data_IF_149785763640
#
_entry.id   IF_149785763640
#
_cell.length_a   1.000
_cell.length_b   1.000
_cell.length_c   1.000
_cell.angle_alpha   90.00
_cell.angle_beta   90.00
_cell.angle_gamma   90.00
#
_symmetry.space_group_name_H-M   'P 1'
#
loop_
_entity.id
_entity.type
_entity.pdbx_description
1 polymer ?
#
# COMPACT_ATOMS: atom_id res chain seq x y z
N UNK A 1 3.24 29.75 16.84
CA UNK A 1 3.34 28.29 17.15
C UNK A 1 2.06 27.22 16.30
N UNK A 2 1.70 27.37 15.61
CA UNK A 2 0.84 26.81 14.31
C UNK A 2 1.38 25.39 13.83
N UNK A 3 2.83 25.35 13.78
CA UNK A 3 3.99 24.79 12.40
C UNK A 3 3.47 23.39 13.31
N UNK A 4 3.63 23.35 14.48
CA UNK A 4 3.60 21.95 15.54
C UNK A 4 2.27 21.23 15.50
N UNK A 5 0.98 21.76 15.03
CA UNK A 5 -0.11 20.75 15.55
C UNK A 5 -0.35 20.62 13.94
N UNK A 6 0.08 20.91 12.87
CA UNK A 6 0.21 20.00 11.58
C UNK A 6 0.71 18.75 11.81
N UNK A 7 1.84 18.71 12.78
CA UNK A 7 2.45 17.31 12.79
C UNK A 7 1.88 16.32 13.88
N UNK A 8 1.06 16.61 14.46
CA UNK A 8 0.72 15.68 14.99
C UNK A 8 -0.57 15.05 14.34
N UNK A 9 -0.85 15.20 13.45
CA UNK A 9 -2.24 14.81 12.40
C UNK A 9 -1.19 14.36 10.84
N UNK A 10 -0.24 14.43 11.26
CA UNK A 10 0.35 13.86 9.93
C UNK A 10 1.26 12.42 10.41
N UNK A 11 0.06 11.22 10.28
CA UNK A 11 0.86 10.13 10.97
C UNK A 11 1.63 9.45 10.00
N UNK A 12 2.14 9.98 8.73
CA UNK A 12 2.75 9.32 7.78
C UNK A 12 4.33 10.00 8.22
N UNK A 13 5.29 9.40 7.92
CA UNK A 13 6.69 9.62 7.88
C UNK A 13 7.42 9.64 9.35
N UNK A 14 6.43 9.13 10.13
CA UNK A 14 7.31 8.89 11.43
C UNK A 14 7.74 7.67 12.38
N UNK A 15 8.90 7.64 12.54
CA UNK A 15 9.49 6.68 13.01
C UNK A 15 8.75 5.96 14.76
N UNK A 16 8.06 4.67 15.16
CA UNK A 16 7.34 4.13 16.20
C UNK A 16 8.55 3.61 16.72
N UNK A 17 9.08 4.15 17.73
CA UNK A 17 10.17 3.41 18.68
C UNK A 17 9.59 2.26 19.43
N UNK A 18 9.10 1.35 19.15
CA UNK A 18 8.28 0.29 19.56
C UNK A 18 9.40 -1.05 20.01
N UNK A 19 10.59 -0.87 19.66
CA UNK A 19 12.02 -1.76 20.01
C UNK A 19 11.67 -3.50 19.93
N UNK A 20 10.46 -3.68 18.85
CA UNK A 20 10.41 -4.80 18.36
C UNK A 20 11.59 -5.44 17.07
N UNK A 21 11.04 -7.00 17.17
CA UNK A 21 12.22 -7.69 16.27
C UNK A 21 12.53 -7.27 15.09
N UNK A 22 11.47 -6.61 14.27
CA UNK A 22 11.40 -5.66 13.33
C UNK A 22 12.22 -4.60 13.06
N UNK A 23 12.09 -3.89 14.43
CA UNK A 23 13.15 -2.40 14.29
C UNK A 23 14.39 -2.81 14.32
N UNK A 24 15.09 -4.22 14.74
CA UNK A 24 16.35 -4.73 15.05
C UNK A 24 16.81 -5.45 13.54
N UNK A 25 16.18 -5.61 12.65
CA UNK A 25 16.36 -6.17 11.11
C UNK A 25 17.22 -4.74 10.81
N UNK A 26 18.48 -5.68 10.12
CA UNK A 26 19.21 -4.56 9.00
C UNK A 26 18.40 -4.47 8.21
N UNK A 27 18.26 -2.99 8.06
CA UNK A 27 17.97 -1.95 7.11
C UNK A 27 17.74 -2.58 5.43
N UNK A 28 18.57 -3.05 5.27
CA UNK A 28 19.31 -3.42 3.99
C UNK A 28 17.99 -4.58 3.44
N UNK A 29 17.70 -5.65 4.32
CA UNK A 29 16.60 -6.50 4.40
C UNK A 29 15.45 -6.18 4.70
N UNK A 30 15.04 -5.06 5.46
CA UNK A 30 13.67 -4.58 5.18
C UNK A 30 13.73 -3.57 4.08
N UNK A 31 14.14 -3.11 3.48
CA UNK A 31 13.89 -2.55 1.84
C UNK A 31 14.07 -3.67 0.91
N UNK A 32 14.69 -4.61 1.09
CA UNK A 32 14.28 -5.86 -0.29
C UNK A 32 13.10 -6.71 0.36
N UNK A 33 12.55 -6.83 1.39
CA UNK A 33 11.69 -6.84 1.76
C UNK A 33 10.48 -6.26 1.24
N UNK A 34 10.78 -5.10 1.31
CA UNK A 34 9.55 -3.91 0.82
C UNK A 34 9.47 -3.95 -0.54
N UNK A 35 10.56 -4.45 -1.72
CA UNK A 35 10.79 -4.10 -2.80
C UNK A 35 10.31 -5.46 -3.58
N UNK A 36 10.11 -6.74 -2.48
CA UNK A 36 9.92 -7.96 -3.07
C UNK A 36 8.25 -7.41 -2.95
N UNK A 37 7.57 -7.19 -2.36
CA UNK A 37 6.28 -7.46 -1.39
C UNK A 37 5.82 -6.01 -2.50
N UNK A 38 6.51 -4.79 -3.12
CA UNK A 38 5.57 -4.13 -4.17
C UNK A 38 5.91 -4.41 -5.37
N UNK A 39 6.32 -5.98 -5.50
CA UNK A 39 6.36 -6.34 -6.99
C UNK A 39 5.60 -7.28 -7.02
N UNK A 40 5.10 -7.80 -6.03
CA UNK A 40 4.47 -9.31 -5.67
C UNK A 40 3.12 -8.28 -5.53
N UNK A 41 2.70 -7.66 -4.94
CA UNK A 41 1.45 -6.78 -5.01
C UNK A 41 0.90 -6.09 -6.36
N UNK A 42 1.60 -5.59 -6.98
CA UNK A 42 1.64 -5.27 -8.28
C UNK A 42 1.55 -5.67 -9.07
N UNK A 43 2.11 -7.48 -9.44
CA UNK A 43 2.25 -8.25 -10.43
C UNK A 43 1.19 -9.37 -10.15
N UNK A 44 0.21 -9.03 -9.00
CA UNK A 44 -0.95 -9.86 -8.85
C UNK A 44 -2.42 -9.38 -8.89
N UNK A 45 -2.63 -9.98 -9.37
CA UNK A 45 -4.49 -10.07 -10.16
C UNK A 45 -5.62 -10.45 -9.96
N UNK A 46 -5.26 -11.33 -8.30
CA UNK A 46 -5.92 -12.44 -8.00
C UNK A 46 -6.67 -11.61 -6.55
N UNK A 47 -7.89 -12.21 -6.29
CA UNK A 47 -8.66 -11.62 -5.00
C UNK A 47 -7.81 -12.42 -3.53
N UNK A 48 -7.82 -13.63 -3.62
CA UNK A 48 -6.87 -14.50 -3.14
C UNK A 48 -5.37 -13.75 -2.78
N UNK A 49 -4.76 -13.85 -3.60
CA UNK A 49 -3.46 -13.36 -3.31
C UNK A 49 -3.26 -12.08 -2.67
N UNK A 50 -4.36 -10.96 -2.94
CA UNK A 50 -4.00 -9.55 -2.19
C UNK A 50 -4.93 -9.63 -0.61
N UNK A 51 -5.67 -10.89 -0.64
CA UNK A 51 -5.97 -11.54 0.94
C UNK A 51 -4.22 -12.01 1.70
N UNK A 52 -4.12 -12.86 1.13
CA UNK A 52 -2.21 -13.33 1.41
C UNK A 52 -1.49 -12.09 1.53
N UNK A 53 -1.55 -11.27 0.92
CA UNK A 53 -0.72 -10.33 0.88
C UNK A 53 -0.99 -9.37 1.80
N UNK A 54 -2.40 -8.63 1.94
CA UNK A 54 -2.74 -8.33 3.49
C UNK A 54 -2.48 -8.85 4.65
N UNK A 55 -2.74 -10.16 4.86
CA UNK A 55 -2.16 -10.77 6.13
C UNK A 55 -1.17 -10.95 6.29
N UNK A 56 0.08 -10.76 5.21
CA UNK A 56 1.75 -10.52 5.32
C UNK A 56 2.14 -9.16 6.14
N UNK A 57 1.41 -8.47 5.22
CA UNK A 57 1.80 -7.04 5.75
C UNK A 57 0.73 -6.89 7.48
N UNK A 58 -0.07 -7.20 7.57
CA UNK A 58 -0.76 -7.20 8.64
C UNK A 58 0.09 -8.22 9.69
N UNK A 59 0.95 -9.30 9.61
CA UNK A 59 1.91 -9.85 10.55
C UNK A 59 2.94 -8.87 10.55
N UNK A 60 2.95 -8.39 9.42
CA UNK A 60 4.91 -7.39 9.92
C UNK A 60 4.45 -6.52 10.62
N UNK A 61 3.61 -5.51 10.38
CA UNK A 61 2.89 -4.70 11.53
C UNK A 61 2.63 -5.34 13.15
N UNK A 62 2.19 -6.52 13.40
CA UNK A 62 1.92 -6.85 14.51
C UNK A 62 2.94 -7.25 15.05
N UNK A 63 4.04 -8.09 14.53
CA UNK A 63 5.59 -8.12 14.58
C UNK A 63 6.28 -7.48 14.97
N UNK A 64 5.87 -6.13 14.31
CA UNK A 64 6.64 -4.70 14.55
C UNK A 64 6.17 -4.22 15.55
N UNK A 65 5.16 -4.52 16.68
CA UNK A 65 4.27 -3.90 17.33
C UNK A 65 3.89 -3.35 17.49
N UNK A 66 3.07 -2.43 15.81
CA UNK A 66 2.69 -1.54 15.00
C UNK A 66 1.34 -1.38 15.45
N UNK A 67 0.08 -0.73 16.01
CA UNK A 67 -0.79 -0.79 16.39
C UNK A 67 -1.78 -0.78 15.18
N UNK A 68 -2.55 -1.25 14.61
CA UNK A 68 -2.99 -1.51 13.03
C UNK A 68 -3.96 -0.29 12.86
N UNK A 69 -4.50 -0.14 13.91
CA UNK A 69 -5.11 1.69 13.71
C UNK A 69 -4.57 2.97 13.55
N UNK A 70 -3.17 2.44 14.17
CA UNK A 70 -2.28 3.67 13.77
C UNK A 70 -1.84 3.74 12.34
N UNK A 71 -1.71 2.23 11.83
CA UNK A 71 -1.41 2.07 9.99
C UNK A 71 -2.78 2.43 9.26
N UNK A 72 -3.67 2.16 10.02
CA UNK A 72 -4.83 2.47 9.03
C UNK A 72 -5.28 4.16 9.08
N UNK A 73 -4.70 4.73 9.53
CA UNK A 73 -4.89 6.55 9.69
C UNK A 73 -3.90 7.05 8.69
N UNK A 74 -2.85 6.12 8.52
CA UNK A 74 -2.09 6.36 7.06
C UNK A 74 -3.03 6.56 5.68
N UNK A 75 -4.38 5.45 6.02
CA UNK A 75 -5.12 5.46 4.44
C UNK A 75 -5.85 6.80 4.23
N UNK A 76 -6.09 7.39 5.21
CA UNK A 76 -7.20 8.55 5.80
C UNK A 76 -6.85 9.84 4.67
N UNK A 77 -5.94 10.18 4.63
CA UNK A 77 -5.20 10.77 3.22
C UNK A 77 -5.44 10.25 1.76
N UNK A 78 -5.26 9.26 2.14
CA UNK A 78 -5.82 8.64 0.77
C UNK A 78 -6.88 8.19 -0.43
N UNK A 79 -7.94 8.26 1.04
CA UNK A 79 -9.60 7.67 0.57
C UNK A 79 -10.01 8.80 -0.51
N UNK A 80 -9.89 10.35 -0.66
CA UNK A 80 -10.31 11.36 -1.85
C UNK A 80 -10.08 10.55 -2.46
N UNK A 81 -8.80 10.40 -3.02
CA UNK A 81 -8.13 9.59 -4.16
C UNK A 81 -8.58 8.00 -4.31
N UNK A 82 -8.80 7.01 -3.46
CA UNK A 82 -9.54 6.08 -3.99
C UNK A 82 -10.97 6.11 -4.45
N UNK A 83 -11.47 6.94 -3.54
CA UNK A 83 -12.77 7.25 -4.04
C UNK A 83 -12.78 7.61 -5.64
N UNK A 84 -12.40 8.35 -5.75
CA UNK A 84 -11.83 9.23 -7.33
C UNK A 84 -11.35 8.00 -8.39
N UNK A 85 -10.60 7.26 -7.90
CA UNK A 85 -10.17 6.55 -8.72
C UNK A 85 -11.24 5.12 -9.18
N UNK A 86 -11.69 4.83 -7.85
CA UNK A 86 -13.31 4.07 -8.02
C UNK A 86 -14.12 4.35 -9.27
N UNK A 87 -14.29 5.49 -9.12
CA UNK A 87 -15.42 5.89 -9.60
C UNK A 87 -14.83 6.21 -11.24
N UNK A 88 -13.72 6.69 -11.27
CA UNK A 88 -12.78 6.79 -13.23
C UNK A 88 -12.85 5.48 -13.30
N UNK A 89 -12.56 4.21 -12.32
CA UNK A 89 -12.35 2.71 -13.25
C UNK A 89 -13.82 2.36 -13.72
N UNK A 90 -14.95 3.12 -12.71
CA UNK A 90 -16.52 2.05 -12.75
C UNK A 90 -16.94 2.79 -14.38
N UNK A 91 -16.47 4.29 -14.20
CA UNK A 91 -17.08 4.66 -15.62
C UNK A 91 -16.12 4.74 -16.83
N UNK A 92 -14.87 4.59 -16.71
CA UNK A 92 -13.83 4.61 -18.27
C UNK A 92 -13.74 2.91 -18.66
N UNK A 93 -13.82 2.27 -17.60
CA UNK A 93 -13.05 0.86 -18.20
C UNK A 93 -14.33 -0.46 -18.55
N UNK A 94 -15.47 0.05 -18.28
CA UNK A 94 -16.98 -0.92 -19.01
C UNK A 94 -16.55 -1.86 -19.73
N UNK A 95 -17.59 -1.54 -20.72
CA UNK A 95 -17.11 -2.03 -21.72
C UNK A 95 -16.16 -2.78 -22.85
N UNK A 96 -15.12 -1.98 -22.31
CA UNK A 96 -13.55 -2.11 -22.92
C UNK A 96 -13.06 -2.83 -22.50
N UNK A 97 -13.23 -3.79 -20.93
CA UNK A 97 -11.97 -4.60 -20.69
C UNK A 97 -12.76 -5.81 -20.93
N UNK A 98 -13.65 -6.56 -20.76
CA UNK A 98 -14.53 -7.22 -21.43
C UNK A 98 -15.58 -7.82 -21.76
N UNK A 99 -15.48 -7.33 -23.42
CA UNK A 99 -17.15 -6.99 -24.12
C UNK A 99 -18.04 -7.91 -24.22
N UNK A 100 -17.47 -9.84 -23.47
CA UNK A 100 -18.40 -11.11 -23.29
C UNK A 100 -19.19 -10.99 -22.17
N UNK A 101 -18.55 -10.10 -21.06
CA UNK A 101 -19.14 -10.22 -19.75
C UNK A 101 -20.50 -9.41 -19.57
N UNK A 102 -21.63 -10.18 -18.87
CA UNK A 102 -22.87 -9.57 -18.99
C UNK A 102 -22.65 -8.29 -18.32
N UNK A 103 -23.08 -7.45 -18.65
CA UNK A 103 -22.98 -6.35 -17.93
C UNK A 103 -24.79 -6.00 -16.87
N UNK A 104 -23.49 -6.11 -15.55
CA UNK A 104 -24.77 -5.84 -14.04
C UNK A 104 -25.75 -4.37 -13.98
N UNK A 105 -25.12 -3.89 -14.67
CA UNK A 105 -26.14 -2.69 -14.80
C UNK A 105 -25.47 -1.47 -15.73
N UNK A 106 -26.47 -1.18 -16.68
CA UNK A 106 -26.27 -0.43 -17.66
C UNK A 106 -27.25 0.80 -17.30
N UNK A 107 -26.47 1.82 -17.75
CA UNK A 107 -27.17 3.32 -17.79
C UNK A 107 -26.38 4.48 -18.30
N UNK A 108 -26.84 4.68 -19.84
CA UNK A 108 -26.35 5.72 -20.51
C UNK A 108 -24.48 4.97 -21.16
N UNK A 109 -23.95 5.87 -21.01
CA UNK A 109 -22.97 5.59 -21.42
C UNK A 109 -21.86 4.72 -20.57
N UNK A 110 -22.69 4.42 -18.94
CA UNK A 110 -21.98 4.10 -18.00
C UNK A 110 -22.38 2.47 -18.20
N UNK A 111 -21.92 1.33 -18.16
CA UNK A 111 -21.45 0.42 -18.44
C UNK A 111 -20.47 -0.35 -17.08
N UNK A 112 -21.17 -1.16 -16.12
CA UNK A 112 -20.51 -1.69 -15.16
C UNK A 112 -20.55 -3.42 -15.15
N UNK A 113 -19.69 -3.45 -15.67
CA UNK A 113 -19.58 -5.44 -15.34
C UNK A 113 -18.86 -5.84 -14.63
N UNK A 114 -19.17 -7.35 -14.20
CA UNK A 114 -17.96 -8.14 -13.24
C UNK A 114 -17.01 -8.21 -13.05
N UNK A 115 -16.24 -7.79 -14.56
CA UNK A 115 -14.59 -7.36 -14.80
C UNK A 115 -14.21 -6.16 -14.08
N UNK A 116 -15.22 -5.03 -14.37
CA UNK A 116 -14.59 -3.95 -13.81
C UNK A 116 -15.10 -3.30 -12.66
N UNK A 117 -15.85 -4.35 -12.11
CA UNK A 117 -16.25 -4.38 -10.24
C UNK A 117 -14.39 -5.14 -9.89
N UNK A 118 -14.28 -6.33 -10.60
CA UNK A 118 -13.24 -6.72 -10.29
C UNK A 118 -11.68 -5.78 -9.82
N UNK A 119 -11.28 -5.60 -11.48
CA UNK A 119 -10.59 -4.42 -11.25
C UNK A 119 -10.28 -2.94 -10.56
N UNK A 120 -11.89 -2.77 -10.26
CA UNK A 120 -12.04 -1.57 -8.79
C UNK A 120 -11.38 -2.29 -7.47
N UNK A 121 -11.99 -3.19 -7.60
CA UNK A 121 -11.43 -3.96 -5.94
C UNK A 121 -10.17 -4.48 -5.60
N UNK A 122 -9.40 -5.38 -6.76
CA UNK A 122 -7.95 -5.39 -6.99
C UNK A 122 -7.26 -4.10 -6.72
N UNK A 123 -7.63 -2.91 -7.71
CA UNK A 123 -6.85 -1.42 -7.70
C UNK A 123 -6.95 -1.00 -6.26
N UNK A 124 -7.93 -0.99 -5.38
CA UNK A 124 -8.28 -0.38 -4.34
C UNK A 124 -7.54 -1.23 -3.05
N UNK A 125 -7.78 -2.30 -3.33
CA UNK A 125 -6.57 -3.60 -2.22
C UNK A 125 -5.20 -3.16 -2.47
N UNK A 126 -5.15 -3.20 -3.93
CA UNK A 126 -3.50 -2.44 -4.24
C UNK A 126 -3.05 -1.60 -3.03
N UNK A 127 -3.69 -0.64 -3.71
CA UNK A 127 -3.06 0.69 -3.16
C UNK A 127 -3.36 0.85 -1.68
N UNK A 128 -4.33 -0.01 -0.90
CA UNK A 128 -4.51 -0.04 0.87
C UNK A 128 -3.20 -0.68 0.76
N UNK A 129 -2.99 -1.82 0.40
CA UNK A 129 -1.69 -2.79 0.68
C UNK A 129 0.08 -1.77 0.51
N UNK A 130 0.01 -1.10 -0.26
CA UNK A 130 1.25 -0.54 -0.92
C UNK A 130 1.23 1.22 0.55
N UNK A 131 0.09 1.44 0.63
CA UNK A 131 0.21 2.15 1.88
C UNK A 131 0.52 1.49 3.14
N UNK A 132 0.14 0.80 4.02
CA UNK A 132 0.51 0.41 4.53
C UNK A 132 1.94 -0.32 4.84
N UNK A 133 2.08 -1.08 3.30
CA UNK A 133 3.45 -1.71 3.61
C UNK A 133 4.18 -0.85 3.49
N UNK A 134 4.06 0.64 2.91
CA UNK A 134 5.03 1.84 3.32
C UNK A 134 5.00 2.41 4.55
N UNK A 135 3.78 2.53 5.36
CA UNK A 135 3.79 3.01 6.34
C UNK A 135 4.22 1.90 8.02
N UNK A 136 4.62 0.39 7.51
CA UNK A 136 5.39 -0.35 7.98
C UNK A 136 7.01 -0.04 7.82
N UNK A 137 7.25 0.28 6.87
CA UNK A 137 9.02 0.18 6.49
C UNK A 137 9.43 1.94 6.98
N UNK A 138 8.28 2.91 7.03
CA UNK A 138 8.54 4.13 7.34
C UNK A 138 8.70 4.08 9.10
N UNK A 139 7.41 3.50 9.62
CA UNK A 139 7.19 3.37 10.73
C UNK A 139 8.49 2.51 11.89
N UNK A 140 9.11 1.38 11.26
CA UNK A 140 10.06 0.49 12.04
C UNK A 140 11.21 1.07 11.14
N UNK A 141 11.65 1.96 10.30
CA UNK A 141 12.95 2.53 10.00
C UNK A 141 13.41 3.59 10.16
N UNK A 142 14.48 4.18 10.72
CA UNK A 142 14.56 5.76 11.37
C UNK A 142 14.99 6.04 9.54
N UNK A 143 15.17 7.53 9.47
CA UNK A 143 15.34 8.06 8.46
C UNK A 143 17.14 7.80 7.87
N UNK A 144 18.05 7.67 8.93
CA UNK A 144 19.10 7.48 8.89
C UNK A 144 19.76 6.12 8.62
N UNK A 145 19.05 5.13 9.01
CA UNK A 145 18.87 3.60 8.69
C UNK A 145 18.30 3.47 7.43
N UNK A 146 17.28 4.26 6.53
CA UNK A 146 16.89 3.86 5.12
C UNK A 146 17.87 4.86 4.27
N UNK A 147 19.05 6.02 4.82
CA UNK A 147 20.05 6.20 4.34
C UNK A 147 21.15 4.99 4.00
N UNK A 148 21.53 4.40 5.10
CA UNK A 148 22.30 3.44 4.87
C UNK A 148 21.77 2.23 4.61
N UNK A 149 20.65 1.77 4.79
CA UNK A 149 20.23 0.81 3.70
C UNK A 149 20.39 1.04 2.07
N UNK A 150 20.09 2.22 1.88
CA UNK A 150 20.26 2.24 0.72
C UNK A 150 21.09 2.06 -0.10
N UNK A 151 22.48 3.49 0.77
CA UNK A 151 23.67 3.06 0.40
C UNK A 151 24.49 1.68 0.33
N UNK A 152 24.44 0.46 0.90
CA UNK A 152 24.54 -0.85 1.44
C UNK A 152 23.78 -1.00 0.41
N UNK A 153 22.37 -0.91 -0.44
CA UNK A 153 22.29 -1.66 -1.85
C UNK A 153 22.86 -1.22 -3.04
N UNK A 154 23.22 0.29 -2.77
CA UNK A 154 24.20 0.45 -4.25
C UNK A 154 25.65 0.49 -4.11
N UNK A 155 25.86 -0.17 -2.82
CA UNK A 155 27.49 -0.99 -2.92
C UNK A 155 27.99 -1.66 -4.49
N UNK A 156 27.35 -2.40 -4.53
CA UNK A 156 27.47 -3.34 -6.29
C UNK A 156 27.47 -2.47 -6.87
N UNK A 157 26.87 -1.81 -7.50
CA UNK A 157 26.56 -0.66 -8.64
C UNK A 157 27.49 0.44 -8.64
N UNK A 158 28.31 0.55 -7.57
CA UNK A 158 29.78 1.57 -7.77
C UNK A 158 30.84 0.60 -8.53
N UNK A 159 30.86 -0.41 -9.15
CA UNK A 159 31.91 -0.53 -9.55
C UNK A 159 32.04 -0.80 -11.27
#
# INVERSE_FOLDING_TARGET
MQGFELLRDVTIGQYLPTGSAVHRLDPRAKLLSACVLIAAITLNSTYSGHAILLLAIAGILTLARIPLGYALRGVRPALPFLVILAIMQLLFFGRSLDPASPALFEYGPVVITAATVKVVIVSILRLLELILLTSAVTFSTTVTELSHGIEGLLRPFQR
#
